data_IF_081470863204
#
_entry.id   IF_081470863204
#
_cell.length_a   1.000
_cell.length_b   1.000
_cell.length_c   1.000
_cell.angle_alpha   90.00
_cell.angle_beta   90.00
_cell.angle_gamma   90.00
#
_symmetry.space_group_name_H-M   'P 1'
#
loop_
_entity.id
_entity.type
_entity.pdbx_description
1 polymer ?
#
# COMPACT_ATOMS: atom_id res chain seq x y z
N UNK A 1 -9.24 -8.49 -2.40
CA UNK A 1 -8.53 -9.18 -3.25
C UNK A 1 -7.56 -10.17 -3.16
N UNK A 2 -7.90 -10.81 -3.82
CA UNK A 2 -6.60 -12.43 -3.85
C UNK A 2 -6.25 -12.37 -5.10
N UNK A 3 -4.54 -12.96 -4.91
CA UNK A 3 -3.86 -12.17 -3.42
C UNK A 3 -4.15 -10.82 -3.25
N UNK A 4 -3.95 -11.05 -1.81
CA UNK A 4 -3.91 -9.51 -1.01
C UNK A 4 -2.62 -8.41 -1.57
N UNK A 5 -2.84 -7.17 -1.55
CA UNK A 5 -2.26 -5.78 -1.92
C UNK A 5 -2.01 -5.24 -1.27
N UNK A 6 -0.74 -4.91 -1.04
CA UNK A 6 -0.05 -3.86 0.24
C UNK A 6 0.20 -2.77 -0.56
N UNK A 7 0.22 -1.60 -0.56
CA UNK A 7 0.26 -0.42 -0.76
C UNK A 7 1.75 0.08 -0.89
N UNK A 8 1.88 0.21 0.73
CA UNK A 8 3.11 0.71 0.95
C UNK A 8 3.53 1.90 1.22
N UNK A 9 2.94 2.89 0.36
CA UNK A 9 3.06 4.45 0.45
C UNK A 9 1.32 5.20 1.05
N UNK A 10 1.57 4.58 2.35
CA UNK A 10 -0.24 5.54 2.78
C UNK A 10 -0.18 6.98 3.35
N UNK A 11 -0.32 7.72 2.92
CA UNK A 11 -0.04 9.29 3.25
C UNK A 11 -1.48 10.05 2.75
N UNK A 12 -1.78 11.21 3.53
CA UNK A 12 -2.78 11.69 3.17
C UNK A 12 -2.92 12.37 1.61
N UNK A 13 -1.74 12.55 0.81
CA UNK A 13 -1.77 12.62 -0.65
C UNK A 13 -2.22 11.65 -1.88
N UNK A 14 -2.02 10.93 -0.89
CA UNK A 14 -2.20 9.56 -1.86
C UNK A 14 -4.17 9.37 -1.15
N UNK A 15 -4.67 9.68 -0.95
CA UNK A 15 -5.95 9.59 -0.19
C UNK A 15 -6.57 10.69 -1.00
N UNK A 16 -7.19 10.69 -1.48
CA UNK A 16 -7.74 11.35 -2.68
C UNK A 16 -9.44 11.28 -2.85
N UNK A 17 -10.06 12.28 -2.50
CA UNK A 17 -11.70 12.38 -2.26
C UNK A 17 -12.82 12.46 -3.91
N UNK A 18 -13.75 12.20 -3.80
CA UNK A 18 -14.22 12.43 -5.46
C UNK A 18 -15.82 13.12 -4.82
N UNK A 19 -16.52 14.13 -5.42
CA UNK A 19 -17.44 14.64 -5.10
C UNK A 19 -18.49 14.52 -3.88
N UNK A 20 -18.30 13.09 -3.19
CA UNK A 20 -19.05 13.31 -2.19
C UNK A 20 -18.39 13.04 -1.15
N UNK A 21 -16.99 13.70 -0.96
CA UNK A 21 -15.85 13.29 0.15
C UNK A 21 -15.54 11.92 -0.04
N UNK A 22 -15.79 11.04 -0.79
CA UNK A 22 -15.73 9.79 -0.28
C UNK A 22 -14.40 9.22 -0.83
N UNK A 23 -13.46 8.86 0.69
CA UNK A 23 -12.08 8.42 0.73
C UNK A 23 -11.93 7.40 -0.56
N UNK A 24 -10.48 7.32 -1.60
CA UNK A 24 -10.34 6.75 -2.69
C UNK A 24 -8.93 6.55 -2.66
N UNK A 25 -8.07 5.56 -2.31
CA UNK A 25 -6.67 5.55 -2.24
C UNK A 25 -6.38 5.41 -3.68
N UNK A 26 -5.42 6.24 -3.90
CA UNK A 26 -4.19 6.53 -5.23
C UNK A 26 -3.03 5.97 -4.59
N UNK A 27 -2.35 6.33 -6.24
CA UNK A 27 -0.67 5.68 -6.11
C UNK A 27 0.06 4.53 -5.97
N UNK A 28 -0.70 3.49 -6.85
CA UNK A 28 -0.04 1.66 -6.25
C UNK A 28 1.60 1.57 -7.11
N UNK A 29 1.86 2.35 -7.23
CA UNK A 29 3.04 2.78 -7.83
C UNK A 29 4.36 2.05 -6.90
N UNK A 30 4.31 1.75 -5.75
CA UNK A 30 5.19 0.91 -4.44
C UNK A 30 4.77 -0.31 -4.27
N UNK A 31 3.44 -0.05 -4.75
CA UNK A 31 2.11 -1.54 -4.09
C UNK A 31 2.65 -3.16 -4.35
N UNK A 32 2.89 -3.86 -3.68
CA UNK A 32 3.19 -5.50 -3.60
C UNK A 32 2.16 -6.11 -3.15
N UNK A 33 2.12 -7.32 -4.17
CA UNK A 33 0.76 -8.75 -4.31
C UNK A 33 1.86 -9.41 -3.01
N UNK A 34 1.19 -9.33 -2.07
CA UNK A 34 0.97 -10.31 -0.83
C UNK A 34 1.21 -11.95 -1.11
N UNK A 35 1.16 -13.12 -0.26
CA UNK A 35 1.39 -14.27 -0.90
C UNK A 35 -0.06 -14.70 -1.15
N UNK A 36 -0.37 -15.35 -1.76
CA UNK A 36 -1.88 -15.77 -2.37
C UNK A 36 -2.68 -16.80 -1.31
N UNK A 37 -1.59 -17.42 -0.52
CA UNK A 37 -2.61 -18.33 0.64
C UNK A 37 -1.70 -17.84 1.94
N UNK A 38 -1.45 -16.80 2.45
CA UNK A 38 -0.81 -15.84 3.40
C UNK A 38 0.62 -16.55 4.13
N UNK A 39 1.39 -17.42 3.42
CA UNK A 39 2.27 -18.45 3.68
C UNK A 39 3.85 -17.72 3.98
N UNK A 40 3.44 -16.97 2.70
CA UNK A 40 5.26 -15.78 2.75
C UNK A 40 4.79 -15.22 2.41
N UNK A 41 4.65 -13.67 2.95
CA UNK A 41 4.97 -12.27 2.41
C UNK A 41 5.67 -11.92 1.56
N UNK A 42 6.18 -12.26 0.26
CA UNK A 42 7.48 -11.46 -0.60
C UNK A 42 7.82 -9.68 -0.47
N UNK A 43 7.13 -9.11 0.41
CA UNK A 43 7.29 -7.90 0.83
C UNK A 43 7.82 -8.02 1.86
N UNK A 44 8.70 -8.67 2.85
CA UNK A 44 9.79 -9.37 3.59
C UNK A 44 10.95 -8.76 2.88
N UNK A 45 11.13 -9.57 1.90
CA UNK A 45 12.63 -9.44 0.95
C UNK A 45 12.95 -7.83 0.31
N UNK A 46 11.89 -7.21 0.55
CA UNK A 46 11.88 -5.95 -0.11
C UNK A 46 12.69 -4.64 0.43
N UNK A 47 13.27 -3.52 -0.49
CA UNK A 47 13.89 -2.68 -0.03
C UNK A 47 12.65 -1.96 0.70
N UNK A 48 13.27 -0.87 1.92
CA UNK A 48 12.99 -0.22 2.31
C UNK A 48 12.02 0.47 1.45
N UNK A 49 10.65 1.25 0.87
CA UNK A 49 9.88 2.08 0.28
C UNK A 49 8.52 2.41 0.89
N UNK A 50 7.96 3.94 1.01
CA UNK A 50 7.16 4.78 0.99
C UNK A 50 7.80 6.06 1.17
N UNK A 51 7.03 7.13 1.95
CA UNK A 51 6.91 8.53 2.64
C UNK A 51 7.94 8.19 3.93
N UNK A 52 8.82 9.20 3.91
CA UNK A 52 9.60 9.33 4.90
C UNK A 52 8.43 9.96 6.40
N UNK A 53 8.51 9.04 7.17
CA UNK A 53 7.65 9.64 8.54
C UNK A 53 5.89 9.22 8.43
N UNK A 54 6.13 7.86 7.44
CA UNK A 54 4.73 7.30 7.33
C UNK A 54 5.08 5.82 7.06
N UNK A 55 6.84 6.13 7.08
CA UNK A 55 7.08 4.27 7.31
C UNK A 55 6.72 3.90 8.38
N UNK A 56 6.80 2.12 8.56
CA UNK A 56 6.36 1.44 9.88
C UNK A 56 8.30 1.58 10.49
N UNK A 57 8.55 1.50 11.60
CA UNK A 57 9.67 1.27 12.26
C UNK A 57 10.36 0.20 12.06
#
# INVERSE_FOLDING_TARGET
CKPAVIHRDIKPANILLDENLQAKLADFGLSKTGAADGTECSVYQTRIAGTLGYIDP
#
